data_IF_537102007660
#
_entry.id   IF_537102007660
#
_cell.length_a   1.000
_cell.length_b   1.000
_cell.length_c   1.000
_cell.angle_alpha   90.00
_cell.angle_beta   90.00
_cell.angle_gamma   90.00
#
_symmetry.space_group_name_H-M   'P 1'
#
loop_
_entity.id
_entity.type
_entity.pdbx_description
1 polymer ?
#
# COMPACT_ATOMS: atom_id res chain seq x y z
N UNK A 1 18.71 32.27 17.99
CA UNK A 1 16.99 31.39 17.47
C UNK A 1 15.66 32.55 16.97
N UNK A 2 15.96 33.83 17.62
CA UNK A 2 15.01 34.78 17.13
C UNK A 2 14.83 35.33 15.76
N UNK A 3 15.90 35.26 15.26
CA UNK A 3 15.90 35.29 13.84
C UNK A 3 15.40 34.87 12.67
N UNK A 4 15.49 33.21 13.26
CA UNK A 4 15.28 32.54 12.30
C UNK A 4 13.59 32.29 12.04
N UNK A 5 12.68 32.44 13.62
CA UNK A 5 11.51 32.78 13.62
C UNK A 5 10.75 34.00 12.64
N UNK A 6 11.77 35.20 13.36
CA UNK A 6 11.56 36.32 11.91
C UNK A 6 11.05 36.07 10.90
N UNK A 7 12.27 35.68 10.35
CA UNK A 7 12.54 35.43 8.60
C UNK A 7 11.06 34.23 8.35
N UNK A 8 11.07 33.28 9.13
CA UNK A 8 10.12 32.45 8.64
C UNK A 8 8.26 32.84 9.00
N UNK A 9 8.42 34.03 9.98
CA UNK A 9 7.14 34.14 10.14
C UNK A 9 6.92 35.77 9.06
N UNK A 10 7.74 36.40 8.57
CA UNK A 10 8.13 37.23 7.05
C UNK A 10 7.65 36.43 5.57
N UNK A 11 8.68 35.11 5.66
CA UNK A 11 7.83 34.60 4.65
C UNK A 11 6.57 33.73 4.69
N UNK A 12 5.81 33.39 5.70
CA UNK A 12 4.96 33.29 6.29
C UNK A 12 3.85 34.53 5.31
N UNK A 13 4.06 35.25 6.28
CA UNK A 13 2.92 36.46 5.60
C UNK A 13 3.31 36.96 4.17
N UNK A 14 4.42 36.81 3.48
CA UNK A 14 4.62 36.72 2.26
C UNK A 14 3.83 35.66 1.07
N UNK A 15 4.24 34.45 1.37
CA UNK A 15 3.15 32.91 1.29
C UNK A 15 1.92 33.20 1.66
N UNK A 16 1.28 33.95 2.25
CA UNK A 16 0.16 33.70 2.69
C UNK A 16 -1.13 35.32 2.47
N UNK A 17 -0.40 36.37 2.15
CA UNK A 17 -1.11 37.46 2.00
C UNK A 17 -0.62 38.22 0.55
N UNK A 18 1.10 38.34 0.64
CA UNK A 18 1.31 38.84 -0.56
C UNK A 18 1.51 38.07 -1.93
N UNK A 19 1.49 36.68 -1.56
CA UNK A 19 1.49 35.74 -3.12
C UNK A 19 0.40 35.75 -3.88
N UNK A 20 -1.22 35.95 -2.99
CA UNK A 20 -2.42 36.30 -3.30
C UNK A 20 -2.93 37.88 -3.77
N UNK A 21 -2.34 38.53 -3.43
CA UNK A 21 -2.67 40.02 -4.21
C UNK A 21 -1.52 40.23 -5.12
N UNK A 22 -0.38 39.64 -5.80
CA UNK A 22 0.05 39.32 -6.88
C UNK A 22 -1.20 38.61 -7.99
N UNK A 23 -1.69 39.91 -8.83
CA UNK A 23 -2.66 39.51 -9.37
C UNK A 23 -1.66 39.19 -11.19
N UNK A 24 -2.45 38.17 -11.53
CA UNK A 24 -1.65 37.66 -13.09
C UNK A 24 -1.04 38.71 -13.99
N UNK A 25 -1.68 39.40 -13.70
CA UNK A 25 -1.56 41.12 -14.89
C UNK A 25 -0.53 41.54 -15.51
N UNK A 26 0.73 41.59 -14.21
CA UNK A 26 2.34 42.31 -14.01
C UNK A 26 3.18 41.95 -14.35
N UNK A 27 3.66 40.82 -14.45
CA UNK A 27 4.77 39.95 -14.97
C UNK A 27 5.17 38.95 -15.87
N UNK A 28 5.62 39.01 -16.99
CA UNK A 28 5.75 38.46 -18.12
C UNK A 28 6.76 36.89 -17.73
N UNK A 29 6.21 35.62 -18.43
CA UNK A 29 6.27 34.52 -18.75
C UNK A 29 6.89 34.18 -17.49
N UNK A 30 8.28 33.67 -16.94
CA UNK A 30 9.03 33.04 -15.91
C UNK A 30 8.56 33.06 -15.10
N UNK A 31 8.55 34.67 -14.77
CA UNK A 31 7.67 34.96 -12.96
C UNK A 31 6.74 33.80 -12.74
N UNK A 32 6.14 34.18 -14.01
CA UNK A 32 4.14 33.78 -13.71
C UNK A 32 4.33 31.92 -12.88
N UNK A 33 5.39 31.39 -13.92
CA UNK A 33 5.09 30.17 -13.92
C UNK A 33 5.60 29.47 -12.04
N UNK A 34 6.58 30.43 -11.55
CA UNK A 34 7.58 30.59 -10.20
C UNK A 34 6.63 30.96 -9.28
N UNK A 35 5.57 31.60 -9.57
CA UNK A 35 4.30 32.35 -8.79
C UNK A 35 3.22 30.94 -8.24
N UNK A 36 3.00 30.57 -9.65
CA UNK A 36 1.83 29.34 -9.53
C UNK A 36 2.35 28.06 -9.10
N UNK A 37 3.47 27.58 -8.94
CA UNK A 37 4.57 27.09 -8.39
C UNK A 37 4.35 27.33 -7.15
N UNK A 38 4.73 27.75 -6.71
CA UNK A 38 4.83 28.30 -5.15
C UNK A 38 3.46 28.05 -4.46
N UNK A 39 2.29 29.17 -5.43
CA UNK A 39 1.06 28.74 -5.03
C UNK A 39 0.80 27.20 -4.82
N UNK A 40 0.83 26.61 -5.87
CA UNK A 40 0.03 24.84 -5.79
C UNK A 40 0.98 24.25 -4.78
N UNK A 41 2.56 24.73 -4.46
CA UNK A 41 3.05 23.84 -3.20
C UNK A 41 2.48 24.33 -1.78
N UNK A 42 1.95 25.54 -1.96
CA UNK A 42 1.18 26.05 -0.22
C UNK A 42 -0.06 25.61 -0.13
N UNK A 43 -0.69 25.32 -1.04
CA UNK A 43 -2.22 24.43 -1.17
C UNK A 43 -1.87 23.17 -1.05
N UNK A 44 -0.95 22.68 -1.95
CA UNK A 44 -0.77 21.17 -1.45
C UNK A 44 -0.08 21.18 -0.20
N UNK A 45 0.83 21.95 0.80
CA UNK A 45 1.03 21.72 2.09
C UNK A 45 -0.14 21.44 2.92
N UNK A 46 -1.17 22.77 2.88
CA UNK A 46 -1.96 22.48 3.70
C UNK A 46 -3.48 22.27 3.45
N UNK A 47 -3.22 21.60 2.29
CA UNK A 47 -4.14 20.34 1.36
C UNK A 47 -4.02 19.09 2.49
N UNK A 48 -2.69 18.36 2.53
CA UNK A 48 -1.53 17.56 2.86
C UNK A 48 -2.03 17.17 4.61
N UNK A 49 -2.16 18.24 5.20
CA UNK A 49 -2.61 18.62 6.81
C UNK A 49 -3.92 18.33 6.69
N UNK A 50 -4.83 19.40 5.88
CA UNK A 50 -6.09 19.02 6.04
C UNK A 50 -6.68 18.01 6.60
N UNK A 51 -6.21 16.84 5.02
CA UNK A 51 -6.54 15.40 4.81
C UNK A 51 -6.06 14.82 5.56
N UNK A 52 -5.26 14.93 6.20
CA UNK A 52 -4.93 13.69 7.46
C UNK A 52 -4.02 12.93 6.81
N UNK A 53 -3.35 13.38 5.94
CA UNK A 53 -2.58 12.22 4.38
C UNK A 53 -1.84 11.02 5.42
N UNK A 54 -0.88 11.69 6.01
CA UNK A 54 -0.62 10.85 7.52
C UNK A 54 -1.32 9.83 7.81
N UNK A 55 -2.55 10.30 8.17
CA UNK A 55 -3.22 9.08 8.54
C UNK A 55 -4.03 8.18 7.81
N UNK A 56 -4.35 8.72 6.22
CA UNK A 56 -4.55 7.88 5.79
C UNK A 56 -3.43 6.82 5.03
N UNK A 57 -2.43 7.27 4.75
CA UNK A 57 -1.00 6.41 4.34
C UNK A 57 -0.84 5.23 5.69
N UNK A 58 -0.97 5.71 6.78
CA UNK A 58 -1.15 4.66 7.55
C UNK A 58 -2.29 3.50 7.52
N UNK A 59 -3.62 3.82 7.33
CA UNK A 59 -4.65 3.31 6.86
C UNK A 59 -4.77 2.63 5.88
N UNK A 60 -3.61 2.80 4.80
CA UNK A 60 -3.52 1.94 3.26
C UNK A 60 -2.87 0.90 4.64
N UNK A 61 -1.44 0.50 4.75
CA UNK A 61 -1.00 -0.15 5.30
C UNK A 61 -1.37 -0.97 5.79
N UNK A 62 -2.33 -0.55 6.90
CA UNK A 62 -3.29 -1.68 7.54
C UNK A 62 -4.21 -2.09 7.06
N UNK A 63 -5.07 -1.70 6.12
CA UNK A 63 -5.64 -2.41 5.47
C UNK A 63 -5.27 -2.74 4.43
N UNK A 64 -3.87 -3.20 3.97
CA UNK A 64 -3.16 -4.09 3.06
C UNK A 64 -2.70 -5.23 3.97
N UNK A 65 -2.41 -5.40 5.32
CA UNK A 65 -2.51 -6.23 6.24
C UNK A 65 -3.61 -6.72 6.58
N UNK A 66 -4.87 -5.97 6.86
CA UNK A 66 -5.98 -6.68 6.72
C UNK A 66 -7.17 -7.39 5.90
N UNK A 67 -6.67 -6.89 4.43
CA UNK A 67 -7.09 -7.41 3.14
C UNK A 67 -6.14 -8.47 2.86
N UNK A 68 -5.07 -9.00 3.11
CA UNK A 68 -4.21 -10.24 3.09
C UNK A 68 -5.38 -11.64 3.82
N UNK A 69 -5.85 -11.44 4.49
CA UNK A 69 -6.40 -12.70 5.48
C UNK A 69 -7.55 -12.91 4.48
N UNK A 70 -8.59 -12.43 3.88
CA UNK A 70 -9.44 -12.36 3.08
C UNK A 70 -8.89 -13.32 1.56
N UNK A 71 -7.84 -12.54 1.12
CA UNK A 71 -7.35 -12.73 0.13
C UNK A 71 -6.67 -14.32 0.34
N UNK A 72 -6.03 -15.00 1.07
CA UNK A 72 -5.35 -16.15 1.75
C UNK A 72 -6.78 -17.27 1.59
N UNK A 73 -8.02 -16.73 2.28
CA UNK A 73 -9.18 -17.58 2.94
C UNK A 73 -9.40 -17.67 1.36
N UNK A 74 -9.75 -16.79 0.57
CA UNK A 74 -9.73 -17.22 -1.55
C UNK A 74 -9.29 -18.25 -2.18
N UNK A 75 -7.82 -17.95 -1.64
CA UNK A 75 -6.95 -18.49 -1.90
C UNK A 75 -6.71 -20.14 -1.50
N UNK A 76 -7.08 -20.54 -0.14
CA UNK A 76 -7.09 -21.56 0.29
C UNK A 76 -8.49 -22.55 -0.07
N UNK A 77 -9.47 -21.91 0.02
CA UNK A 77 -10.95 -22.07 -0.75
C UNK A 77 -10.48 -22.38 -1.86
N UNK A 78 -10.03 -21.87 -2.85
CA UNK A 78 -9.77 -22.13 -4.45
C UNK A 78 -9.01 -23.90 -4.23
N UNK A 79 -7.61 -23.66 -3.43
CA UNK A 79 -7.14 -24.69 -3.55
C UNK A 79 -7.51 -25.97 -3.45
N UNK A 80 -8.55 -26.03 -1.99
CA UNK A 80 -9.23 -27.20 -1.80
C UNK A 80 -10.33 -27.70 -2.38
N UNK A 81 -11.18 -26.45 -3.37
CA UNK A 81 -11.77 -26.68 -4.42
C UNK A 81 -11.11 -27.37 -5.59
N UNK A 82 -9.90 -27.14 -6.19
CA UNK A 82 -9.01 -27.44 -6.91
C UNK A 82 -8.69 -29.48 -6.91
N UNK A 83 -8.95 -29.58 -5.01
CA UNK A 83 -8.64 -31.09 -5.09
C UNK A 83 -7.18 -31.14 -4.67
N UNK A 84 -6.12 -29.92 -4.05
CA UNK A 84 -4.68 -29.99 -3.74
C UNK A 84 -4.48 -31.33 -2.79
N UNK A 85 -5.10 -32.24 -2.47
CA UNK A 85 -4.74 -33.44 -1.28
C UNK A 85 -4.00 -34.07 -3.12
N UNK A 86 -4.78 -34.38 -4.12
CA UNK A 86 -4.72 -35.47 -5.40
C UNK A 86 -3.78 -34.42 -6.04
N UNK A 87 -2.79 -33.52 -5.95
CA UNK A 87 -1.94 -32.87 -6.72
C UNK A 87 -0.79 -33.11 -5.74
N UNK A 88 -0.74 -32.93 -4.74
CA UNK A 88 0.22 -33.53 -3.63
C UNK A 88 0.43 -34.96 -3.91
N UNK A 89 -0.44 -35.85 -3.81
CA UNK A 89 -0.25 -37.08 -3.62
C UNK A 89 0.19 -37.74 -5.41
N UNK A 90 0.13 -36.90 -6.51
CA UNK A 90 0.58 -37.44 -7.48
C UNK A 90 2.47 -37.02 -7.77
N UNK A 91 2.56 -35.38 -7.14
CA UNK A 91 3.58 -34.78 -7.23
C UNK A 91 4.98 -35.70 -6.47
N UNK A 92 4.05 -36.40 -4.95
CA UNK A 92 5.18 -36.97 -4.16
C UNK A 92 5.62 -38.78 -4.59
N UNK A 93 4.52 -39.35 -5.73
CA UNK A 93 4.43 -40.51 -5.80
C UNK A 93 5.50 -40.56 -7.17
N UNK A 94 5.55 -39.35 -7.80
CA UNK A 94 6.39 -38.87 -9.06
C UNK A 94 7.73 -38.78 -8.96
N UNK A 95 8.22 -37.91 -7.81
CA UNK A 95 9.74 -37.54 -7.26
C UNK A 95 9.96 -39.03 -6.28
N UNK A 96 9.20 -39.39 -6.20
CA UNK A 96 9.38 -40.73 -5.17
C UNK A 96 8.76 -42.25 -6.10
N UNK A 97 9.42 -42.57 -7.32
CA UNK A 97 8.81 -43.41 -8.02
C UNK A 97 9.15 -44.79 -7.17
N UNK A 98 10.51 -45.82 -6.32
CA UNK A 98 10.99 -46.33 -5.79
C UNK A 98 9.90 -46.19 -4.56
N UNK A 99 9.58 -45.75 -3.63
CA UNK A 99 8.70 -45.97 -2.61
C UNK A 99 7.16 -45.67 -2.68
N UNK A 100 6.41 -45.55 -3.95
CA UNK A 100 5.00 -45.37 -4.81
C UNK A 100 4.19 -46.54 -3.48
N UNK A 101 4.70 -47.73 -3.11
CA UNK A 101 3.71 -48.48 -2.29
C UNK A 101 3.76 -48.16 -0.79
N UNK A 102 4.90 -47.38 0.16
CA UNK A 102 5.23 -47.17 1.02
C UNK A 102 4.13 -45.67 1.52
N UNK A 103 4.00 -45.08 0.08
CA UNK A 103 3.59 -43.68 0.08
C UNK A 103 2.12 -43.69 0.20
N UNK A 104 2.16 -44.80 -0.48
CA UNK A 104 0.38 -44.95 -0.82
C UNK A 104 -0.12 -45.51 0.12
N UNK A 105 0.55 -46.60 0.97
CA UNK A 105 -0.14 -46.80 2.61
C UNK A 105 -0.14 -46.00 3.57
N UNK A 106 1.00 -44.73 3.48
CA UNK A 106 0.62 -43.66 4.31
C UNK A 106 -0.38 -42.89 4.07
N UNK A 107 -0.12 -42.82 2.74
CA UNK A 107 -1.94 -41.69 2.04
C UNK A 107 -3.43 -42.24 3.28
N UNK A 108 -2.87 -43.77 2.45
CA UNK A 108 -4.16 -44.22 2.67
C UNK A 108 -4.91 -44.41 4.50
N UNK A 109 -3.71 -44.49 5.39
CA UNK A 109 -3.80 -44.45 6.25
C UNK A 109 -3.79 -42.93 7.25
N UNK A 110 -3.48 -41.67 6.47
CA UNK A 110 -3.87 -40.60 6.75
C UNK A 110 -5.69 -40.22 6.36
N UNK A 111 -5.97 -40.69 5.35
CA UNK A 111 -7.46 -40.92 4.78
C UNK A 111 -8.15 -41.01 5.83
N UNK A 112 -7.65 -41.96 6.64
CA UNK A 112 -9.15 -43.44 7.75
C UNK A 112 -8.87 -42.05 8.39
N UNK A 113 -7.69 -41.49 9.11
CA UNK A 113 -7.58 -40.72 10.66
C UNK A 113 -7.72 -39.55 10.30
N UNK A 114 -8.11 -39.00 8.82
CA UNK A 114 -9.12 -37.70 9.22
C UNK A 114 -10.21 -37.82 8.62
N UNK A 115 -10.75 -39.06 8.50
CA UNK A 115 -12.12 -39.22 8.02
C UNK A 115 -13.32 -40.06 9.39
N UNK A 116 -12.77 -40.17 10.60
CA UNK A 116 -12.92 -40.13 11.37
C UNK A 116 -13.02 -39.17 12.73
#
# INVERSE_FOLDING_TARGET
MNRIKENIAHFWHFASEDIWRITETEVSGSRRILINLFKTVIISVRRFKEDDLQAKASALTYNMMLAIVPMLALMYAIARGFGFQNIIQMQLLDYFPAQRDALTYIFDFVKTYLSE
#
